data_IF_904529109697
#
_entry.id   IF_904529109697
#
_cell.length_a   1.000
_cell.length_b   1.000
_cell.length_c   1.000
_cell.angle_alpha   90.00
_cell.angle_beta   90.00
_cell.angle_gamma   90.00
#
_symmetry.space_group_name_H-M   'P 1'
#
loop_
_entity.id
_entity.type
_entity.pdbx_description
1 polymer ?
#
# COMPACT_ATOMS: atom_id res chain seq x y z
N UNK A 1 -14.80 9.48 43.75
CA UNK A 1 -15.56 9.34 42.69
C UNK A 1 -14.57 9.62 41.83
N UNK A 2 -14.03 8.73 41.46
CA UNK A 2 -12.90 8.38 40.07
C UNK A 2 -13.78 8.29 38.73
N UNK A 3 -13.44 9.80 37.92
CA UNK A 3 -13.79 10.02 36.48
C UNK A 3 -13.42 8.87 35.72
N UNK A 4 -13.74 7.77 35.21
CA UNK A 4 -13.87 7.56 33.95
C UNK A 4 -13.65 8.34 32.88
N UNK A 5 -12.96 8.96 32.24
CA UNK A 5 -13.06 9.23 31.29
C UNK A 5 -12.58 8.60 30.20
N UNK A 6 -14.00 8.12 29.37
CA UNK A 6 -14.50 7.49 28.49
C UNK A 6 -13.93 8.52 27.25
N UNK A 7 -12.98 7.93 27.04
CA UNK A 7 -12.29 8.31 25.63
C UNK A 7 -12.65 8.44 24.66
N UNK A 8 -14.01 8.77 24.07
CA UNK A 8 -14.74 8.62 23.02
C UNK A 8 -14.09 8.55 21.86
N UNK A 9 -13.52 6.97 21.33
CA UNK A 9 -12.80 6.61 20.52
C UNK A 9 -13.66 6.91 19.16
N UNK A 10 -13.37 7.90 18.69
CA UNK A 10 -13.57 8.43 17.54
C UNK A 10 -13.11 7.35 16.65
N UNK A 11 -13.98 6.80 15.91
CA UNK A 11 -13.70 5.66 14.81
C UNK A 11 -13.29 5.90 13.23
N UNK A 12 -11.70 6.24 13.80
CA UNK A 12 -10.91 6.96 12.69
C UNK A 12 -10.78 5.60 11.42
N UNK A 13 -11.09 6.53 10.39
CA UNK A 13 -11.31 6.05 9.61
C UNK A 13 -10.14 4.59 9.19
N UNK A 14 -10.66 3.81 8.62
CA UNK A 14 -9.86 2.44 8.26
C UNK A 14 -9.23 2.18 6.66
N UNK A 15 -8.39 1.86 6.62
CA UNK A 15 -7.86 1.28 5.42
C UNK A 15 -7.12 0.02 5.09
N UNK A 16 -7.05 -0.40 4.54
CA UNK A 16 -6.27 -1.94 4.41
C UNK A 16 -4.37 -1.38 3.87
N UNK A 17 -3.96 -1.93 4.48
CA UNK A 17 -2.40 -2.16 3.36
C UNK A 17 -2.49 -2.88 2.62
N UNK A 18 -2.00 -2.03 1.43
CA UNK A 18 -1.69 -2.53 -0.12
C UNK A 18 -0.58 -3.79 -0.39
N UNK A 19 -0.04 -4.56 0.96
CA UNK A 19 0.99 -4.97 0.53
C UNK A 19 0.61 -6.35 1.66
N UNK A 20 -0.14 -6.40 2.78
CA UNK A 20 -0.61 -7.50 3.69
C UNK A 20 -2.72 -7.80 3.65
N UNK A 21 -2.42 -6.61 2.97
CA UNK A 21 -4.31 -6.68 3.61
C UNK A 21 -4.96 -5.88 4.99
N UNK A 22 -3.69 -5.87 6.39
CA UNK A 22 -3.78 -5.71 7.07
C UNK A 22 -4.71 -4.23 7.35
N UNK A 23 -5.25 -4.33 8.64
CA UNK A 23 -6.51 -2.85 8.91
C UNK A 23 -5.28 -1.66 9.18
N UNK A 24 -5.51 -0.80 8.67
CA UNK A 24 -5.01 0.39 8.97
C UNK A 24 -5.04 1.58 9.25
N UNK A 25 -5.00 2.24 10.32
CA UNK A 25 -5.59 3.76 10.30
C UNK A 25 -5.40 4.69 9.00
N UNK A 26 -6.51 5.53 8.86
CA UNK A 26 -5.86 6.05 7.33
C UNK A 26 -5.12 7.87 7.86
N UNK A 27 -4.25 7.95 7.47
CA UNK A 27 -2.91 8.71 7.97
C UNK A 27 -1.64 7.88 8.13
N UNK A 28 -2.20 6.75 8.72
CA UNK A 28 -1.16 5.14 8.75
C UNK A 28 -0.23 5.16 7.59
N UNK A 29 1.30 5.63 7.62
CA UNK A 29 2.23 5.39 6.88
C UNK A 29 3.05 4.24 6.77
N UNK A 30 2.91 3.24 8.04
CA UNK A 30 3.61 2.02 8.36
C UNK A 30 2.52 1.33 8.56
N UNK A 31 2.26 0.05 7.92
CA UNK A 31 1.58 -1.35 8.28
C UNK A 31 2.05 -1.49 9.28
N UNK A 32 1.15 -2.01 10.39
CA UNK A 32 2.05 -2.63 12.05
C UNK A 32 2.22 -4.12 11.56
N UNK A 33 0.87 -4.45 10.96
CA UNK A 33 0.84 -5.99 10.97
C UNK A 33 2.40 -6.50 9.79
N UNK A 34 2.70 -6.01 8.97
CA UNK A 34 3.45 -6.42 8.12
C UNK A 34 5.18 -5.66 8.31
N UNK A 35 5.15 -4.63 9.19
CA UNK A 35 6.45 -3.64 9.60
C UNK A 35 6.71 -2.98 8.06
N UNK A 36 5.92 -2.73 6.97
CA UNK A 36 6.12 -1.99 5.84
C UNK A 36 5.42 -0.89 5.40
N UNK A 37 5.93 0.23 4.53
CA UNK A 37 5.08 1.39 3.89
C UNK A 37 3.79 1.25 3.82
N UNK A 38 2.24 1.09 4.03
CA UNK A 38 1.01 1.06 4.39
C UNK A 38 0.53 1.49 2.39
N UNK A 39 1.25 2.52 1.89
CA UNK A 39 0.85 2.84 0.29
C UNK A 39 2.33 2.95 -0.34
N UNK A 40 2.31 1.88 -0.96
CA UNK A 40 3.66 1.67 -2.16
C UNK A 40 3.53 2.45 -3.12
N UNK A 41 1.99 2.71 -4.20
CA UNK A 41 2.14 2.79 -5.00
C UNK A 41 1.40 4.42 -5.18
N UNK A 42 2.37 5.15 -5.74
CA UNK A 42 1.99 6.98 -5.57
C UNK A 42 1.87 7.25 -7.48
N UNK A 43 0.63 8.25 -7.59
CA UNK A 43 0.32 8.88 -8.90
C UNK A 43 2.05 9.51 -9.41
N UNK A 44 1.80 9.15 -11.04
CA UNK A 44 3.14 10.14 -11.23
C UNK A 44 2.90 11.09 -11.76
N UNK A 45 3.05 12.76 -12.02
CA UNK A 45 3.04 13.23 -12.74
C UNK A 45 3.86 13.95 -14.06
N UNK A 46 4.84 13.09 -13.92
CA UNK A 46 5.67 13.03 -15.23
C UNK A 46 5.81 12.45 -16.36
N UNK A 47 5.41 11.08 -16.02
CA UNK A 47 5.77 9.60 -16.69
C UNK A 47 3.79 9.18 -16.05
N UNK A 48 3.35 8.94 -16.77
CA UNK A 48 1.60 8.58 -16.88
C UNK A 48 1.87 7.04 -17.34
N UNK A 49 2.12 6.37 -16.90
CA UNK A 49 1.49 4.89 -16.98
C UNK A 49 -0.14 4.51 -17.16
N UNK A 50 -0.50 3.93 -18.11
CA UNK A 50 -1.46 2.95 -17.23
C UNK A 50 -1.68 1.71 -17.72
N UNK A 51 -2.54 0.87 -17.18
CA UNK A 51 -3.16 -0.27 -17.11
C UNK A 51 -4.00 -0.73 -17.66
N UNK A 52 -4.17 -1.48 -18.96
CA UNK A 52 -5.39 -1.52 -20.07
C UNK A 52 -5.67 -3.29 -19.15
N UNK A 53 -6.83 -3.65 -19.02
CA UNK A 53 -7.12 -5.03 -18.83
C UNK A 53 -7.45 -5.19 -20.31
N UNK A 54 -7.04 -6.18 -20.67
CA UNK A 54 -7.14 -7.01 -21.62
C UNK A 54 -8.07 -8.63 -21.75
N UNK A 55 -7.90 -9.36 -21.10
CA UNK A 55 -8.50 -10.54 -20.83
C UNK A 55 -8.56 -10.94 -19.05
N UNK A 56 -9.60 -11.55 -18.91
CA UNK A 56 -10.23 -12.03 -17.77
C UNK A 56 -11.17 -13.04 -17.67
N UNK A 57 -10.53 -14.34 -17.19
CA UNK A 57 -11.44 -15.79 -17.50
C UNK A 57 -12.64 -15.02 -16.68
N UNK A 58 -13.91 -16.12 -17.31
CA UNK A 58 -15.33 -15.84 -16.48
C UNK A 58 -15.43 -16.79 -14.86
N UNK A 59 -14.32 -17.35 -14.69
CA UNK A 59 -13.99 -17.61 -12.85
C UNK A 59 -14.14 -17.16 -12.26
N UNK A 60 -15.12 -17.23 -11.49
CA UNK A 60 -15.34 -16.73 -10.12
C UNK A 60 -13.81 -15.94 -9.22
N UNK A 61 -13.05 -17.49 -9.16
CA UNK A 61 -11.82 -16.79 -8.55
C UNK A 61 -10.90 -15.63 -9.28
N UNK A 62 -10.75 -15.64 -10.57
CA UNK A 62 -10.27 -13.96 -10.98
C UNK A 62 -10.85 -12.83 -10.77
N UNK A 63 -11.96 -12.68 -11.39
CA UNK A 63 -12.59 -11.77 -10.31
C UNK A 63 -12.43 -11.16 -9.02
N UNK A 64 -12.16 -12.24 -7.85
CA UNK A 64 -12.53 -12.21 -7.30
C UNK A 64 -10.69 -11.55 -6.38
N UNK A 65 -10.31 -12.37 -6.92
CA UNK A 65 -8.37 -11.34 -7.33
C UNK A 65 -8.55 -10.61 -7.71
N UNK A 66 -9.17 -10.03 -8.87
CA UNK A 66 -8.91 -8.72 -9.45
C UNK A 66 -9.51 -7.89 -8.56
N UNK A 67 -10.63 -7.97 -7.60
CA UNK A 67 -11.66 -7.08 -6.65
C UNK A 67 -10.17 -7.35 -5.75
N UNK A 68 -9.82 -8.05 -5.10
CA UNK A 68 -8.67 -7.82 -3.99
C UNK A 68 -7.54 -7.10 -3.93
N UNK A 69 -6.50 -7.63 -5.22
CA UNK A 69 -5.93 -6.82 -5.89
C UNK A 69 -5.76 -5.12 -5.76
N UNK A 70 -7.47 -4.61 -6.80
CA UNK A 70 -7.22 -3.34 -6.92
C UNK A 70 -8.25 -2.81 -5.61
N UNK A 71 -8.93 -3.28 -4.80
CA UNK A 71 -9.45 -2.93 -3.42
C UNK A 71 -8.57 -2.84 -2.53
N UNK A 72 -7.34 -3.03 -2.50
CA UNK A 72 -5.78 -2.62 -1.74
C UNK A 72 -5.55 -1.34 -2.60
N UNK A 73 -5.66 -1.05 -3.53
CA UNK A 73 -4.83 -0.01 -4.69
C UNK A 73 -5.63 1.16 -4.42
N UNK A 74 -7.17 1.08 -5.13
CA UNK A 74 -8.08 2.36 -5.46
C UNK A 74 -8.36 3.04 -4.47
N UNK A 75 -8.93 3.99 -4.60
CA UNK A 75 -9.59 4.95 -3.85
C UNK A 75 -11.22 4.95 -3.97
N UNK A 76 -12.04 4.96 -2.56
CA UNK A 76 -13.55 4.68 -2.62
C UNK A 76 -13.52 3.17 -2.55
N UNK A 77 -15.16 2.47 -2.30
CA UNK A 77 -15.39 1.46 -2.50
C UNK A 77 -15.49 1.19 -3.63
N UNK A 78 -14.98 -0.71 -4.31
CA UNK A 78 -15.03 -0.76 -5.34
C UNK A 78 -16.86 -1.11 -6.21
N UNK A 79 -17.02 -0.42 -7.08
CA UNK A 79 -18.24 -1.20 -7.75
C UNK A 79 -18.09 -2.38 -8.27
N UNK A 80 -19.06 -3.19 -8.59
CA UNK A 80 -19.47 -4.14 -9.00
C UNK A 80 -18.93 -4.63 -10.57
N UNK A 81 -18.04 -5.16 -10.76
CA UNK A 81 -17.34 -5.06 -11.90
C UNK A 81 -17.99 -6.86 -13.25
N UNK A 82 -18.54 -5.79 -13.91
CA UNK A 82 -19.50 -6.92 -14.45
C UNK A 82 -18.64 -6.45 -16.18
N UNK A 83 -18.15 -7.61 -16.67
CA UNK A 83 -17.30 -7.77 -17.97
C UNK A 83 -18.35 -8.15 -18.90
N UNK A 84 -18.05 -7.91 -20.20
CA UNK A 84 -18.13 -8.21 -21.14
C UNK A 84 -17.37 -9.41 -21.84
N UNK A 85 -17.23 -10.91 -21.68
CA UNK A 85 -17.00 -11.78 -21.93
C UNK A 85 -17.11 -12.28 -22.67
N UNK A 86 -16.13 -12.76 -24.15
CA UNK A 86 -16.29 -13.40 -25.48
C UNK A 86 -17.46 -12.52 -26.34
N UNK A 87 -18.09 -13.14 -26.96
CA UNK A 87 -18.46 -12.31 -28.43
C UNK A 87 -19.56 -11.41 -27.96
N UNK A 88 -19.20 -10.26 -27.96
CA UNK A 88 -20.23 -9.32 -27.14
C UNK A 88 -21.68 -9.21 -27.85
N UNK A 89 -22.23 -9.90 -29.24
CA UNK A 89 -23.04 -10.40 -29.71
C UNK A 89 -24.21 -11.39 -29.39
N UNK A 90 -23.42 -11.98 -28.03
CA UNK A 90 -24.40 -12.95 -27.16
C UNK A 90 -24.74 -11.96 -25.95
N UNK A 91 -24.74 -11.17 -25.95
CA UNK A 91 -25.39 -10.16 -24.83
C UNK A 91 -26.28 -9.34 -25.62
N UNK A 92 -27.74 -9.45 -24.60
CA UNK A 92 -28.28 -8.06 -25.38
C UNK A 92 -28.19 -6.85 -24.90
N UNK A 93 -28.85 -6.11 -25.70
CA UNK A 93 -28.14 -4.57 -25.64
C UNK A 93 -28.19 -4.14 -25.03
N UNK A 94 -29.04 -4.16 -23.88
CA UNK A 94 -29.16 -3.59 -22.29
C UNK A 94 -27.73 -4.35 -21.28
N UNK A 95 -27.76 -5.34 -21.52
CA UNK A 95 -26.38 -5.80 -20.67
C UNK A 95 -24.93 -5.41 -21.51
N UNK A 96 -24.89 -5.26 -22.89
CA UNK A 96 -24.00 -4.65 -23.16
C UNK A 96 -23.43 -2.95 -22.95
N UNK A 97 -24.95 -2.35 -22.68
CA UNK A 97 -24.44 -1.12 -22.19
C UNK A 97 -24.13 -0.98 -20.13
N UNK A 98 -24.62 -1.94 -19.55
CA UNK A 98 -24.21 -1.76 -18.09
C UNK A 98 -23.01 -2.69 -18.22
N UNK A 99 -22.55 -3.80 -19.10
CA UNK A 99 -21.54 -4.36 -18.74
C UNK A 99 -20.06 -3.33 -19.27
N UNK A 100 -19.07 -3.67 -19.07
CA UNK A 100 -17.69 -3.03 -19.05
C UNK A 100 -17.19 -3.90 -20.31
N UNK A 101 -16.94 -2.81 -21.23
CA UNK A 101 -16.28 -4.05 -22.49
C UNK A 101 -14.68 -3.88 -22.34
N UNK A 102 -13.97 -4.73 -22.83
CA UNK A 102 -12.46 -4.98 -23.08
C UNK A 102 -11.71 -4.83 -24.46
N UNK A 103 -11.02 -3.79 -24.57
CA UNK A 103 -10.13 -4.14 -23.23
C UNK A 103 -10.28 -2.55 -22.42
N UNK A 104 -10.22 -2.67 -21.26
CA UNK A 104 -10.70 -1.86 -20.46
C UNK A 104 -9.67 -1.04 -19.59
N UNK A 105 -9.45 0.29 -19.66
CA UNK A 105 -8.17 0.70 -18.66
C UNK A 105 -8.54 0.79 -17.21
N UNK A 106 -7.92 0.14 -16.06
CA UNK A 106 -8.03 0.08 -15.24
C UNK A 106 -7.76 1.43 -13.95
N UNK A 107 -6.27 1.55 -14.29
CA UNK A 107 -5.72 2.57 -13.89
C UNK A 107 -4.94 3.35 -14.76
N UNK A 108 -4.70 4.70 -14.28
CA UNK A 108 -4.20 5.87 -15.01
C UNK A 108 -2.88 6.48 -14.09
N UNK A 109 -2.26 7.59 -14.45
CA UNK A 109 -0.94 7.86 -14.16
C UNK A 109 0.05 7.35 -12.98
N UNK A 110 0.08 6.33 -13.29
CA UNK A 110 1.01 5.23 -12.11
C UNK A 110 2.94 5.92 -13.10
N UNK A 111 3.30 5.40 -11.61
CA UNK A 111 4.67 5.40 -12.51
C UNK A 111 5.27 4.11 -13.37
N UNK A 112 5.99 3.70 -14.01
CA UNK A 112 6.40 2.67 -14.36
C UNK A 112 6.55 1.68 -13.65
N UNK A 113 7.51 1.74 -12.62
CA UNK A 113 7.91 0.97 -11.45
C UNK A 113 6.49 0.55 -11.03
N UNK A 114 5.32 1.28 -10.33
CA UNK A 114 3.78 0.92 -9.64
C UNK A 114 3.21 0.17 -11.14
N UNK A 115 2.84 0.30 -12.31
CA UNK A 115 2.28 -0.01 -13.39
C UNK A 115 3.06 -1.45 -13.38
N UNK A 116 4.51 -1.88 -13.69
CA UNK A 116 5.08 -2.94 -14.08
C UNK A 116 4.29 -3.99 -12.79
N UNK A 117 4.79 -3.39 -11.55
CA UNK A 117 4.26 -4.15 -9.94
C UNK A 117 2.93 -4.89 -9.97
N UNK A 118 2.20 -3.34 -10.10
CA UNK A 118 0.47 -4.10 -10.48
C UNK A 118 0.20 -5.04 -11.23
N UNK A 119 0.74 -4.21 -12.28
CA UNK A 119 0.28 -6.07 -13.68
C UNK A 119 1.21 -6.69 -13.62
N UNK A 120 2.54 -7.08 -13.00
CA UNK A 120 2.82 -8.60 -12.43
C UNK A 120 2.01 -8.92 -11.46
N UNK A 121 1.57 -8.28 -10.04
CA UNK A 121 0.37 -8.96 -9.62
C UNK A 121 -0.91 -9.59 -9.88
N UNK A 122 -1.05 -8.61 -10.32
CA UNK A 122 -2.46 -9.06 -11.67
C UNK A 122 -2.07 -10.53 -12.85
N UNK A 123 -1.08 -10.24 -13.20
CA UNK A 123 -0.85 -11.18 -14.26
C UNK A 123 -0.45 -12.71 -13.36
N UNK A 124 -0.42 -12.52 -11.91
CA UNK A 124 0.41 -14.26 -11.37
C UNK A 124 -0.98 -14.40 -10.51
N UNK A 125 -2.41 -13.98 -10.79
CA UNK A 125 -3.77 -14.16 -10.49
C UNK A 125 -4.38 -14.58 -12.02
N UNK A 126 -3.78 -14.56 -13.20
CA UNK A 126 -4.58 -15.13 -14.60
C UNK A 126 -5.13 -14.12 -15.37
N UNK A 127 -4.74 -12.56 -14.30
CA UNK A 127 -5.51 -11.53 -15.77
C UNK A 127 -4.72 -10.89 -16.36
N UNK A 128 -5.05 -11.25 -17.81
CA UNK A 128 -4.37 -10.35 -18.69
C UNK A 128 -4.03 -8.84 -18.64
N UNK A 129 -3.17 -8.37 -18.41
CA UNK A 129 -3.07 -7.35 -18.23
C UNK A 129 -1.97 -6.34 -19.28
N UNK A 130 -2.20 -5.46 -19.41
CA UNK A 130 -0.96 -4.81 -20.59
C UNK A 130 -0.39 -2.91 -19.79
N UNK A 131 0.62 -2.74 -19.85
CA UNK A 131 1.07 -1.74 -19.14
C UNK A 131 1.19 -0.65 -20.46
N UNK A 132 0.42 0.54 -20.35
CA UNK A 132 0.45 1.21 -21.32
C UNK A 132 1.58 2.86 -21.19
N UNK A 133 2.01 3.44 -22.53
CA UNK A 133 2.60 4.26 -22.20
C UNK A 133 1.76 5.54 -23.23
N UNK A 134 1.05 6.81 -22.39
CA UNK A 134 0.17 7.58 -23.93
C UNK A 134 0.96 7.93 -24.72
N UNK A 135 2.11 7.87 -24.23
CA UNK A 135 2.89 9.06 -25.29
C UNK A 135 3.47 8.08 -26.59
N UNK A 136 3.53 6.55 -26.44
CA UNK A 136 4.05 5.77 -27.42
C UNK A 136 3.29 5.32 -28.52
N UNK A 137 1.69 5.78 -27.98
CA UNK A 137 0.81 5.12 -28.81
C UNK A 137 0.50 6.67 -30.06
N UNK A 138 0.96 7.62 -30.22
CA UNK A 138 1.26 8.86 -30.98
C UNK A 138 2.51 8.59 -31.59
N UNK A 139 3.33 8.68 -31.59
CA UNK A 139 4.81 8.33 -32.05
C UNK A 139 4.43 6.93 -33.36
N UNK A 140 4.09 5.88 -33.14
CA UNK A 140 4.24 4.89 -33.65
C UNK A 140 2.98 5.09 -35.04
N UNK A 141 1.68 5.80 -34.42
CA UNK A 141 0.65 6.40 -35.46
C UNK A 141 1.59 7.32 -36.31
N UNK A 142 2.03 8.12 -35.81
CA UNK A 142 3.11 9.08 -36.84
C UNK A 142 3.96 8.62 -37.73
N UNK A 143 4.62 7.59 -37.33
CA UNK A 143 5.31 6.79 -38.92
C UNK A 143 4.78 6.41 -39.77
N UNK A 144 3.44 6.31 -39.60
CA UNK A 144 2.89 5.67 -40.58
C UNK A 144 2.27 7.05 -41.22
N UNK A 145 1.72 7.30 -40.83
CA UNK A 145 1.41 8.62 -41.50
C UNK A 145 2.22 8.98 -42.71
N UNK A 146 3.95 9.22 -42.23
CA UNK A 146 5.20 9.52 -42.91
C UNK A 146 5.27 8.88 -44.28
N UNK A 147 4.83 7.78 -44.48
CA UNK A 147 5.29 6.78 -45.84
C UNK A 147 3.90 6.95 -46.54
N UNK A 148 2.76 7.23 -45.70
CA UNK A 148 1.46 7.36 -46.20
C UNK A 148 1.32 8.81 -47.63
N UNK A 149 1.76 10.08 -46.97
CA UNK A 149 1.90 11.22 -47.29
C UNK A 149 2.86 10.90 -48.01
N UNK A 150 4.02 10.32 -48.33
CA UNK A 150 4.83 10.45 -49.79
C UNK A 150 4.49 9.43 -50.91
N UNK A 151 3.79 8.41 -50.65
CA UNK A 151 3.10 7.42 -51.60
C UNK A 151 1.65 8.50 -52.18
N UNK A 152 1.20 8.92 -51.58
CA UNK A 152 -0.11 9.25 -52.20
C UNK A 152 0.47 10.78 -52.81
N UNK A 153 1.21 11.67 -52.71
CA UNK A 153 2.00 12.61 -53.15
C UNK A 153 2.76 12.59 -54.77
N UNK A 154 3.40 11.04 -54.85
CA UNK A 154 3.56 10.85 -56.16
C UNK A 154 2.81 9.56 -56.84
N UNK A 155 1.69 9.34 -56.48
CA UNK A 155 0.47 8.72 -57.27
C UNK A 155 -0.17 10.09 -58.23
N UNK A 156 -0.17 11.48 -57.20
CA UNK A 156 -1.42 12.55 -57.72
C UNK A 156 -0.39 12.50 -59.24
N UNK A 157 1.30 12.95 -59.00
CA UNK A 157 2.31 13.16 -60.12
C UNK A 157 1.81 12.47 -61.19
N UNK A 158 1.74 10.49 -61.02
CA UNK A 158 1.88 9.64 -62.13
C UNK A 158 0.59 9.87 -62.83
N UNK A 159 -0.47 10.52 -62.24
CA UNK A 159 -2.05 10.65 -62.68
C UNK A 159 -2.24 11.63 -64.20
N UNK A 160 -1.48 11.73 -64.60
CA UNK A 160 -0.89 12.83 -65.67
C UNK A 160 -1.13 12.08 -66.76
N UNK A 161 -1.10 10.78 -67.09
CA UNK A 161 -1.12 9.58 -68.32
C UNK A 161 -2.31 8.56 -67.92
N UNK A 162 -3.35 9.06 -69.03
CA UNK A 162 -4.03 8.36 -69.09
C UNK A 162 -5.17 7.98 -68.51
N UNK A 163 -6.38 8.20 -68.50
CA UNK A 163 -7.83 8.17 -67.64
C UNK A 163 -7.98 6.91 -66.85
N UNK A 164 -7.66 5.46 -67.64
CA UNK A 164 -7.71 4.46 -67.10
C UNK A 164 -6.83 3.78 -65.92
N UNK A 165 -5.34 3.78 -65.67
CA UNK A 165 -4.82 3.33 -65.45
C UNK A 165 -4.83 4.29 -63.84
N UNK A 166 -4.75 5.66 -63.91
CA UNK A 166 -4.91 6.13 -62.60
C UNK A 166 -6.41 5.79 -61.64
N UNK A 167 -7.05 5.21 -62.23
CA UNK A 167 -8.22 4.48 -61.80
C UNK A 167 -7.99 3.59 -61.05
N UNK A 168 -7.65 2.51 -61.65
CA UNK A 168 -6.79 1.32 -61.37
C UNK A 168 -5.87 1.46 -60.39
N UNK A 169 -4.96 2.15 -59.80
CA UNK A 169 -4.06 2.62 -58.65
C UNK A 169 -4.45 3.34 -57.84
N UNK A 170 -5.47 4.50 -58.02
CA UNK A 170 -6.37 5.26 -56.99
C UNK A 170 -7.17 4.54 -56.23
N UNK A 171 -8.28 3.58 -56.37
CA UNK A 171 -9.08 3.15 -55.57
C UNK A 171 -8.74 1.99 -54.72
N UNK A 172 -7.40 1.12 -55.41
CA UNK A 172 -7.12 0.37 -53.76
C UNK A 172 -6.28 1.00 -52.94
N UNK A 173 -5.58 2.23 -53.24
CA UNK A 173 -4.78 2.96 -52.40
C UNK A 173 -5.55 3.63 -51.14
N UNK A 174 -6.89 4.53 -51.82
CA UNK A 174 -8.00 5.04 -51.00
C UNK A 174 -8.55 3.90 -50.29
N UNK A 175 -8.73 2.43 -50.66
CA UNK A 175 -9.37 1.43 -49.95
C UNK A 175 -8.21 1.01 -48.62
N UNK A 176 -6.36 1.31 -49.16
CA UNK A 176 -5.96 0.87 -48.01
C UNK A 176 -5.49 1.82 -46.75
N UNK A 177 -5.69 3.30 -47.33
CA UNK A 177 -5.68 4.60 -46.63
C UNK A 177 -6.64 4.65 -45.55
N UNK A 178 -8.07 3.98 -46.25
CA UNK A 178 -9.17 3.97 -45.43
C UNK A 178 -9.28 3.13 -44.20
N UNK A 179 -8.72 1.88 -44.51
CA UNK A 179 -8.83 0.73 -43.72
C UNK A 179 -7.54 0.83 -42.54
N UNK A 180 -6.27 1.83 -43.00
CA UNK A 180 -5.74 2.03 -42.02
C UNK A 180 -5.93 3.60 -41.19
N UNK A 181 -6.92 4.45 -41.63
CA UNK A 181 -6.86 5.18 -40.90
C UNK A 181 -8.17 5.07 -39.64
N UNK A 182 -8.91 4.04 -40.52
CA UNK A 182 -10.37 3.38 -39.39
C UNK A 182 -9.75 2.54 -38.04
N UNK A 183 -8.47 1.88 -38.22
CA UNK A 183 -7.92 0.99 -37.69
C UNK A 183 -7.01 2.09 -36.63
N UNK A 184 -6.61 2.88 -37.29
CA UNK A 184 -5.71 4.10 -36.43
C UNK A 184 -6.41 4.97 -35.19
N UNK A 185 -7.70 5.44 -35.42
CA UNK A 185 -8.72 5.79 -35.28
C UNK A 185 -9.34 5.00 -33.77
N UNK A 186 -9.36 3.51 -34.01
CA UNK A 186 -9.93 3.10 -33.20
C UNK A 186 -8.96 2.55 -31.72
N UNK A 187 -7.24 2.68 -32.75
CA UNK A 187 -5.99 2.42 -31.56
C UNK A 187 -5.91 3.96 -30.87
N UNK A 188 -6.27 5.49 -31.27
CA UNK A 188 -6.25 6.54 -30.34
C UNK A 188 -7.56 6.88 -29.35
N UNK A 189 -8.69 6.61 -30.06
CA UNK A 189 -9.63 6.26 -29.14
C UNK A 189 -9.77 4.91 -27.52
N UNK A 190 -9.05 4.11 -28.26
CA UNK A 190 -8.63 3.37 -27.03
C UNK A 190 -7.25 4.22 -25.67
N UNK A 191 -6.54 4.63 -26.76
CA UNK A 191 -5.72 5.71 -25.65
C UNK A 191 -6.12 6.50 -24.73
N UNK A 192 -7.31 7.25 -24.83
CA UNK A 192 -8.23 8.15 -24.33
C UNK A 192 -9.28 8.19 -23.28
N UNK A 193 -9.50 6.11 -22.88
CA UNK A 193 -10.73 5.76 -22.60
C UNK A 193 -10.52 6.49 -20.69
N UNK A 194 -11.40 6.56 -19.96
CA UNK A 194 -11.29 7.27 -18.81
C UNK A 194 -11.26 5.64 -17.92
N UNK A 195 -10.37 5.86 -17.41
CA UNK A 195 -9.91 4.98 -16.23
C UNK A 195 -10.83 4.57 -15.46
N UNK A 196 -11.32 3.17 -14.72
CA UNK A 196 -12.38 3.03 -14.24
C UNK A 196 -11.95 3.17 -13.00
N UNK A 197 -11.05 3.41 -12.20
CA UNK A 197 -10.80 3.43 -10.89
C UNK A 197 -9.48 4.66 -10.82
N UNK A 198 -9.32 4.90 -9.70
CA UNK A 198 -8.45 6.38 -9.36
C UNK A 198 -7.77 5.14 -8.24
N UNK A 199 -5.93 5.87 -8.52
CA UNK A 199 -5.24 5.24 -7.60
C UNK A 199 -5.52 6.29 -6.05
N UNK A 200 -5.44 5.04 -5.24
CA UNK A 200 -5.35 6.02 -3.64
C UNK A 200 -4.22 6.95 -3.51
N UNK A 201 -4.57 8.07 -3.37
CA UNK A 201 -4.00 9.61 -2.98
C UNK A 201 -2.95 8.88 -2.04
N UNK A 202 -1.28 8.66 -1.93
CA UNK A 202 -0.74 8.37 -1.08
C UNK A 202 -0.75 9.47 -0.01
N UNK A 203 -0.67 9.06 1.14
CA UNK A 203 0.35 10.23 1.94
C UNK A 203 1.45 10.65 1.69
N UNK A 204 1.83 12.07 1.71
CA UNK A 204 3.00 12.55 1.07
C UNK A 204 4.07 11.75 1.47
N UNK A 205 5.18 11.23 -0.01
CA UNK A 205 6.23 10.84 0.53
C UNK A 205 7.28 11.58 1.04
N UNK A 206 7.72 10.99 2.26
CA UNK A 206 8.66 11.67 3.25
C UNK A 206 7.67 11.75 4.81
N UNK A 207 8.21 11.12 6.01
CA UNK A 207 9.41 10.52 6.21
C UNK A 207 8.94 9.10 6.69
N UNK A 208 8.78 8.05 5.84
CA UNK A 208 8.90 6.60 6.52
C UNK A 208 10.29 6.43 6.19
N UNK A 209 11.29 7.17 5.86
CA UNK A 209 13.02 7.20 5.77
C UNK A 209 13.20 7.21 7.36
N UNK A 210 13.04 7.75 8.02
CA UNK A 210 12.89 7.99 9.20
C UNK A 210 13.84 6.95 9.78
N UNK A 211 14.82 6.50 10.10
CA UNK A 211 15.73 5.43 10.64
C UNK A 211 15.19 4.71 12.22
N UNK A 212 14.29 5.95 12.82
CA UNK A 212 13.81 5.44 14.67
C UNK A 212 12.21 4.71 14.07
N UNK A 213 11.95 5.33 12.61
CA UNK A 213 10.39 4.62 12.42
C UNK A 213 11.15 3.07 11.58
N UNK A 214 11.95 3.26 10.95
CA UNK A 214 12.76 1.79 10.10
C UNK A 214 12.87 1.06 10.67
N UNK A 215 13.30 0.88 12.43
CA UNK A 215 14.04 0.63 13.42
C UNK A 215 12.78 -0.48 14.02
N UNK A 216 11.84 0.61 14.19
CA UNK A 216 10.44 -0.45 15.38
C UNK A 216 9.98 -0.94 14.16
N UNK A 217 9.53 -0.39 12.96
CA UNK A 217 9.01 -1.05 11.97
C UNK A 217 9.69 -3.02 11.30
N UNK A 218 10.89 -2.87 11.56
CA UNK A 218 11.94 -4.23 11.98
C UNK A 218 11.86 -4.88 12.95
N UNK A 219 11.42 -4.35 14.00
CA UNK A 219 10.56 -5.04 14.95
C UNK A 219 9.51 -5.66 14.79
N UNK A 220 8.22 -5.26 14.30
CA UNK A 220 7.27 -5.72 13.92
C UNK A 220 7.23 -6.71 12.96
N UNK A 221 8.37 -6.94 12.12
CA UNK A 221 8.52 -8.50 11.44
C UNK A 221 8.92 -9.61 11.81
N UNK A 222 8.70 -10.62 11.62
CA UNK A 222 8.96 -11.96 12.04
C UNK A 222 8.28 -12.72 13.05
N UNK A 223 8.95 -13.40 13.89
CA UNK A 223 8.80 -14.27 15.04
C UNK A 223 7.94 -13.41 16.55
N UNK A 224 8.05 -12.28 16.40
CA UNK A 224 7.38 -11.00 17.38
C UNK A 224 6.35 -11.69 17.73
N UNK A 225 6.20 -11.53 18.96
CA UNK A 225 5.37 -11.98 20.09
C UNK A 225 3.47 -11.03 20.03
N UNK A 226 2.73 -11.76 19.83
CA UNK A 226 1.22 -10.55 19.56
C UNK A 226 1.37 -9.03 20.68
N UNK A 227 1.38 -9.69 21.74
CA UNK A 227 1.63 -8.43 23.00
C UNK A 227 2.65 -7.52 22.83
N UNK A 228 3.74 -8.40 22.35
CA UNK A 228 4.60 -7.18 22.26
C UNK A 228 4.48 -6.31 20.52
N UNK A 229 4.26 -7.11 19.41
CA UNK A 229 4.01 -6.08 18.35
C UNK A 229 2.83 -5.19 18.85
N UNK A 230 1.86 -5.07 19.49
CA UNK A 230 1.14 -4.11 20.00
C UNK A 230 1.46 -2.98 20.16
N UNK A 231 2.67 -2.73 21.51
CA UNK A 231 3.57 -2.07 22.03
C UNK A 231 4.37 -1.13 21.07
N UNK A 232 5.10 -2.53 20.56
CA UNK A 232 6.02 -1.68 19.44
C UNK A 232 4.93 -0.79 18.40
N UNK A 233 3.93 -1.33 18.04
CA UNK A 233 3.51 -1.01 16.86
C UNK A 233 2.77 0.17 17.28
N UNK A 234 2.05 0.58 18.17
CA UNK A 234 1.70 1.82 18.71
C UNK A 234 3.34 2.84 18.69
N UNK A 235 4.51 2.32 19.82
CA UNK A 235 5.37 3.50 19.61
C UNK A 235 6.16 4.14 18.02
N UNK A 236 6.01 2.90 17.45
CA UNK A 236 6.39 3.40 15.62
C UNK A 236 5.15 4.56 15.16
N UNK A 237 4.08 4.13 15.43
CA UNK A 237 3.23 5.53 14.94
C UNK A 237 3.20 6.77 15.70
N UNK A 238 3.75 6.80 17.12
CA UNK A 238 4.15 8.18 17.31
C UNK A 238 5.69 8.76 17.02
N UNK A 239 6.64 7.63 16.90
CA UNK A 239 7.50 8.04 16.40
C UNK A 239 7.15 8.86 14.98
N UNK A 240 6.51 8.30 14.13
CA UNK A 240 5.76 8.70 13.07
C UNK A 240 5.04 9.92 13.02
N UNK A 241 4.60 9.88 13.97
CA UNK A 241 4.06 11.31 13.98
C UNK A 241 4.74 12.72 14.56
N UNK A 242 5.55 12.14 15.51
CA UNK A 242 6.53 13.39 15.55
C UNK A 242 7.58 13.34 14.60
N UNK A 243 7.68 12.91 13.52
CA UNK A 243 8.88 13.26 12.63
C UNK A 243 7.97 14.12 11.42
N UNK A 244 6.69 13.67 11.53
CA UNK A 244 5.80 14.11 10.56
C UNK A 244 5.71 15.76 10.97
N UNK A 245 5.39 15.89 12.64
CA UNK A 245 5.21 17.06 13.77
C UNK A 245 6.73 17.85 13.10
N UNK A 246 7.66 17.26 13.26
CA UNK A 246 8.97 18.03 13.22
C UNK A 246 8.99 18.86 11.86
N UNK A 247 8.66 17.66 10.69
CA UNK A 247 8.54 18.37 9.04
C UNK A 247 7.20 19.69 8.85
N UNK A 248 6.77 19.94 9.87
CA UNK A 248 5.67 20.94 9.50
C UNK A 248 6.65 22.24 10.33
N UNK A 249 6.95 22.03 11.23
CA UNK A 249 7.33 22.91 11.83
C UNK A 249 9.24 22.79 12.00
N UNK A 250 9.83 23.54 10.55
CA UNK A 250 10.89 23.93 10.28
C UNK A 250 11.95 24.84 10.91
N UNK A 251 11.06 25.64 11.37
CA UNK A 251 11.45 27.02 12.40
C UNK A 251 11.82 26.48 13.92
N UNK A 252 11.26 25.20 14.06
CA UNK A 252 11.25 24.78 15.64
C UNK A 252 12.28 23.53 15.64
N UNK A 253 12.55 23.01 14.94
CA UNK A 253 12.99 21.62 13.98
C UNK A 253 14.41 21.02 15.62
N UNK A 254 15.38 22.59 15.64
CA UNK A 254 16.06 22.78 16.92
C UNK A 254 15.70 22.00 18.48
N UNK A 255 14.60 22.55 19.10
CA UNK A 255 13.74 22.91 19.92
C UNK A 255 13.27 21.09 20.19
N UNK A 256 12.54 20.75 18.87
CA UNK A 256 11.90 19.42 18.83
C UNK A 256 12.86 18.35 19.22
N UNK A 257 13.99 18.72 18.56
CA UNK A 257 15.22 17.53 18.65
C UNK A 257 16.13 17.70 20.22
N UNK A 258 15.96 18.87 20.53
CA UNK A 258 16.29 18.69 22.00
C UNK A 258 16.08 17.84 23.11
N UNK A 259 14.54 17.97 22.82
CA UNK A 259 13.29 17.23 24.01
C UNK A 259 13.35 16.43 23.57
N UNK A 260 13.33 15.81 22.18
CA UNK A 260 13.30 14.61 22.03
C UNK A 260 14.66 13.46 21.94
N UNK A 261 15.66 14.25 21.92
CA UNK A 261 17.13 13.19 22.49
C UNK A 261 17.29 11.95 22.93
N UNK A 262 16.06 11.68 23.69
CA UNK A 262 16.10 10.41 24.44
C UNK A 262 15.34 9.63 23.36
N UNK A 263 14.75 9.87 22.80
CA UNK A 263 14.00 8.83 21.87
C UNK A 263 14.91 7.59 21.30
N UNK A 264 15.73 8.56 20.52
CA UNK A 264 16.66 7.41 19.77
C UNK A 264 17.48 6.28 21.00
N UNK A 265 18.13 6.48 22.43
CA UNK A 265 18.70 5.43 22.92
C UNK A 265 17.62 4.80 23.27
N UNK A 266 15.99 5.42 24.05
CA UNK A 266 14.93 4.62 23.98
C UNK A 266 14.60 3.39 23.03
N UNK A 267 14.99 4.17 21.93
CA UNK A 267 14.55 2.78 20.64
C UNK A 267 15.33 1.94 20.93
N UNK A 268 16.73 1.89 21.27
CA UNK A 268 17.79 0.72 21.05
C UNK A 268 17.35 0.05 22.49
N UNK A 269 16.93 0.40 23.59
CA UNK A 269 16.74 -0.37 24.22
C UNK A 269 15.55 -1.25 24.42
N UNK A 270 14.30 -0.31 23.35
CA UNK A 270 13.23 -1.29 23.02
C UNK A 270 13.56 -2.81 22.00
N UNK A 271 14.62 -2.33 21.51
CA UNK A 271 14.86 -3.44 20.01
C UNK A 271 16.34 -4.22 21.32
N UNK A 272 16.69 -4.20 22.48
CA UNK A 272 17.14 -5.36 23.12
C UNK A 272 16.12 -5.81 24.14
N UNK A 273 15.06 -5.25 24.68
CA UNK A 273 14.03 -6.32 25.06
C UNK A 273 13.12 -7.00 24.00
N UNK A 274 12.84 -6.54 23.11
CA UNK A 274 12.18 -7.24 22.03
C UNK A 274 12.60 -8.31 21.68
N UNK A 275 14.75 -8.15 21.41
CA UNK A 275 15.43 -9.53 20.60
C UNK A 275 15.20 -10.49 21.95
N UNK A 276 15.27 -10.36 23.49
CA UNK A 276 15.40 -10.91 24.45
C UNK A 276 14.03 -11.26 24.46
N UNK A 277 12.96 -11.13 24.21
CA UNK A 277 11.44 -11.66 24.26
C UNK A 277 11.32 -12.91 23.38
N UNK A 278 11.98 -12.36 22.10
CA UNK A 278 11.77 -13.20 20.93
C UNK A 278 12.35 -14.39 21.27
N UNK A 279 13.81 -14.33 21.81
CA UNK A 279 14.80 -15.09 22.55
C UNK A 279 13.72 -16.77 23.09
N UNK A 280 13.41 -15.79 24.28
CA UNK A 280 12.35 -16.56 25.32
C UNK A 280 11.48 -17.33 24.92
N UNK A 281 10.98 -16.45 24.15
CA UNK A 281 9.37 -17.10 23.43
C UNK A 281 9.83 -18.55 22.63
N UNK A 282 10.95 -18.58 22.11
CA UNK A 282 11.18 -19.32 21.47
C UNK A 282 11.76 -20.64 22.09
N UNK A 283 12.14 -20.64 23.22
CA UNK A 283 12.83 -21.32 24.05
C UNK A 283 11.47 -21.76 24.76
N UNK A 284 10.58 -21.13 25.22
CA UNK A 284 9.17 -21.43 25.94
C UNK A 284 8.48 -22.27 24.90
N UNK A 285 8.60 -22.69 23.60
CA UNK A 285 8.00 -23.24 22.75
C UNK A 285 8.06 -24.71 22.77
N UNK A 286 9.47 -24.84 22.88
CA UNK A 286 9.60 -26.43 23.45
C UNK A 286 9.55 -26.81 24.70
N UNK A 287 9.19 -26.45 25.60
CA UNK A 287 8.67 -26.17 26.82
C UNK A 287 7.68 -26.38 27.59
N UNK A 288 6.75 -27.52 27.26
CA UNK A 288 5.04 -27.65 27.76
C UNK A 288 4.60 -28.21 29.16
N UNK A 289 4.42 -27.31 30.03
CA UNK A 289 4.32 -27.55 31.78
C UNK A 289 3.49 -28.94 31.70
N UNK A 290 2.27 -28.89 31.45
CA UNK A 290 1.31 -29.77 31.08
C UNK A 290 1.94 -31.29 31.24
N UNK A 291 2.72 -31.42 29.87
CA UNK A 291 3.51 -32.41 29.20
C UNK A 291 4.14 -33.25 30.38
N UNK A 292 4.95 -32.28 30.75
CA UNK A 292 6.35 -32.58 31.58
C UNK A 292 6.16 -33.05 33.11
N UNK A 293 4.71 -32.16 33.19
CA UNK A 293 3.93 -32.87 34.85
C UNK A 293 3.32 -34.13 34.82
N UNK A 294 2.90 -34.48 33.49
CA UNK A 294 2.20 -35.59 33.04
C UNK A 294 3.35 -36.99 32.87
N UNK A 295 4.50 -36.44 32.25
CA UNK A 295 6.23 -36.96 32.16
C UNK A 295 6.45 -37.88 33.59
N UNK A 296 6.38 -36.75 34.33
CA UNK A 296 6.82 -36.77 35.31
C UNK A 296 6.28 -37.60 36.76
N UNK A 297 4.24 -37.79 36.30
CA UNK A 297 3.82 -38.86 37.56
C UNK A 297 3.70 -40.14 36.79
N UNK A 298 3.98 -40.36 34.90
CA UNK A 298 3.77 -41.24 34.66
C UNK A 298 5.27 -41.90 34.59
N UNK A 299 6.32 -41.18 34.85
CA UNK A 299 7.67 -41.50 35.51
C UNK A 299 8.17 -42.47 36.85
N UNK A 300 6.95 -41.40 37.71
CA UNK A 300 6.63 -42.07 38.94
C UNK A 300 6.24 -43.13 39.08
N UNK A 301 4.54 -43.31 38.91
CA UNK A 301 4.31 -44.95 38.55
C UNK A 301 4.80 -45.66 38.06
N UNK A 302 5.86 -45.35 36.87
CA UNK A 302 6.71 -47.08 36.43
C UNK A 302 7.44 -46.90 37.70
N UNK A 303 8.14 -46.63 38.12
CA UNK A 303 9.58 -46.39 39.40
C UNK A 303 10.84 -45.96 38.26
N UNK A 304 10.51 -45.45 37.61
CA UNK A 304 11.44 -45.00 36.67
C UNK A 304 12.66 -44.67 36.84
N UNK A 305 14.04 -44.94 36.79
CA UNK A 305 15.02 -44.20 37.40
C UNK A 305 15.21 -42.85 37.69
N UNK A 306 15.51 -42.38 39.15
CA UNK A 306 15.78 -40.71 39.30
C UNK A 306 16.42 -39.83 38.87
N UNK A 307 17.53 -40.50 37.95
CA UNK A 307 18.07 -39.63 36.75
C UNK A 307 16.86 -38.98 35.52
N UNK A 308 16.06 -39.73 35.14
CA UNK A 308 14.70 -39.53 34.23
C UNK A 308 14.01 -38.27 34.58
N UNK A 309 13.42 -38.42 36.28
CA UNK A 309 12.92 -37.13 36.97
C UNK A 309 13.47 -36.35 37.00
N UNK A 310 14.93 -36.26 37.57
CA UNK A 310 15.65 -35.02 37.79
C UNK A 310 15.95 -34.30 36.37
N UNK A 311 15.63 -34.85 35.44
CA UNK A 311 15.61 -34.02 33.94
C UNK A 311 14.37 -33.26 33.75
N UNK A 312 13.49 -34.08 33.87
CA UNK A 312 11.88 -33.56 34.29
C UNK A 312 11.92 -32.10 34.93
N UNK A 313 12.37 -32.70 36.12
CA UNK A 313 12.30 -31.23 37.25
C UNK A 313 13.45 -30.54 36.74
N UNK A 314 14.48 -30.32 36.19
CA UNK A 314 15.13 -29.66 35.38
C UNK A 314 14.68 -28.31 34.74
N UNK A 315 13.86 -29.43 33.50
CA UNK A 315 13.11 -28.66 32.44
C UNK A 315 11.84 -27.99 33.05
N UNK A 316 11.35 -28.21 34.07
CA UNK A 316 10.68 -27.31 34.86
C UNK A 316 11.04 -26.19 35.44
N UNK A 317 12.19 -26.18 36.04
CA UNK A 317 12.77 -25.22 37.21
C UNK A 317 13.24 -24.43 35.75
N UNK A 318 14.18 -24.51 34.51
CA UNK A 318 14.25 -24.05 33.58
C UNK A 318 12.86 -23.20 32.33
N UNK A 319 11.66 -23.82 32.88
CA UNK A 319 10.89 -23.55 32.27
C UNK A 319 10.11 -21.93 33.22
N UNK A 320 10.23 -22.12 34.64
CA UNK A 320 9.86 -20.93 35.60
C UNK A 320 11.06 -19.98 34.93
N UNK A 321 11.98 -19.99 35.41
CA UNK A 321 13.08 -19.47 34.91
C UNK A 321 12.90 -18.20 34.14
N UNK A 322 12.26 -18.88 32.62
CA UNK A 322 11.91 -18.61 31.44
C UNK A 322 10.71 -17.76 31.71
N UNK A 323 9.58 -18.15 32.19
CA UNK A 323 8.85 -17.29 32.50
C UNK A 323 9.41 -16.08 33.28
N UNK A 324 9.52 -15.69 33.93
CA UNK A 324 9.91 -14.73 35.21
C UNK A 324 10.92 -13.97 34.59
N UNK A 325 11.75 -14.33 33.96
CA UNK A 325 12.36 -13.87 32.89
C UNK A 325 11.89 -12.49 31.56
N UNK A 326 10.60 -13.88 30.82
CA UNK A 326 9.60 -13.20 29.82
C UNK A 326 9.09 -11.70 30.58
N UNK A 327 8.71 -11.95 31.69
CA UNK A 327 7.65 -11.67 32.71
C UNK A 327 8.60 -9.64 32.73
N UNK A 328 9.71 -10.24 33.65
CA UNK A 328 10.94 -9.31 33.99
C UNK A 328 11.17 -8.33 31.88
N UNK A 329 11.61 -8.91 31.30
CA UNK A 329 12.03 -8.16 30.09
C UNK A 329 10.64 -7.68 30.19
N UNK A 330 9.19 -8.10 29.64
CA UNK A 330 8.38 -7.13 29.39
C UNK A 330 7.99 -6.42 30.09
N UNK A 331 8.11 -5.90 31.48
CA UNK A 331 8.06 -4.80 32.35
C UNK A 331 8.83 -4.18 31.93
N UNK A 332 10.47 -4.34 31.99
CA UNK A 332 11.72 -3.62 30.99
C UNK A 332 10.89 -2.27 29.72
N UNK A 333 10.64 -3.46 28.97
CA UNK A 333 9.55 -2.71 27.09
C UNK A 333 8.99 -1.73 27.61
N UNK A 334 7.64 -1.80 28.58
CA UNK A 334 6.83 -1.06 29.09
C UNK A 334 7.10 0.27 30.14
N UNK A 335 7.98 -0.23 30.81
CA UNK A 335 8.73 0.80 30.96
C UNK A 335 9.32 2.16 30.11
N UNK A 336 10.49 1.46 29.38
CA UNK A 336 10.58 2.42 28.18
C UNK A 336 9.85 2.52 27.08
N UNK A 337 8.68 1.79 26.85
CA UNK A 337 7.90 2.62 25.96
C UNK A 337 6.97 3.72 26.63
N UNK A 338 6.97 3.86 28.02
CA UNK A 338 5.93 4.57 28.66
C UNK A 338 7.00 6.15 28.81
N UNK A 339 8.38 5.88 28.99
CA UNK A 339 9.38 7.31 29.03
C UNK A 339 9.43 7.58 27.50
N UNK A 340 9.29 6.16 26.54
CA UNK A 340 9.35 7.23 25.05
C UNK A 340 8.35 7.80 24.66
N UNK A 341 7.02 7.82 25.02
CA UNK A 341 5.85 8.11 25.01
C UNK A 341 5.87 9.70 25.32
N UNK A 342 6.10 9.75 26.63
CA UNK A 342 6.19 11.09 27.48
C UNK A 342 7.40 12.13 26.83
N UNK A 343 8.43 11.51 25.90
CA UNK A 343 9.76 12.48 25.41
C UNK A 343 8.88 12.77 24.10
N UNK A 344 8.30 11.77 23.02
CA UNK A 344 7.47 12.08 22.21
C UNK A 344 6.31 12.89 22.38
N UNK A 345 5.49 13.43 23.55
CA UNK A 345 4.45 14.25 23.84
C UNK A 345 4.95 15.74 24.59
N UNK A 346 6.13 15.67 25.04
CA UNK A 346 6.67 16.87 24.84
C UNK A 346 7.56 17.78 23.76
N UNK A 347 7.84 16.70 22.97
CA UNK A 347 7.70 17.10 21.28
C UNK A 347 6.88 17.41 20.82
N UNK A 348 5.67 16.91 20.39
CA UNK A 348 4.53 17.39 19.67
C UNK A 348 4.08 18.68 20.97
N UNK A 349 4.31 18.89 21.55
CA UNK A 349 3.88 19.76 22.33
C UNK A 349 4.42 20.99 22.00
N UNK A 350 5.32 21.19 20.98
CA UNK A 350 6.13 22.53 20.97
C UNK A 350 5.44 23.02 19.51
N UNK A 351 4.94 24.09 19.69
CA UNK A 351 4.11 24.59 18.41
C UNK A 351 4.92 25.77 18.29
N UNK A 352 4.55 26.21 16.61
CA UNK A 352 5.31 27.87 16.57
C UNK A 352 3.54 28.62 17.16
N UNK A 353 3.97 29.67 17.70
CA UNK A 353 2.90 30.74 18.00
C UNK A 353 2.76 31.60 17.24
N UNK A 354 3.59 31.52 16.17
CA UNK A 354 3.49 32.64 15.10
C UNK A 354 2.35 32.10 13.61
N UNK A 355 2.57 30.48 13.81
CA UNK A 355 1.47 29.88 12.84
C UNK A 355 0.14 29.34 13.66
N UNK A 356 -0.20 29.20 14.60
CA UNK A 356 -1.38 29.80 15.65
C UNK A 356 -1.75 30.92 15.64
N UNK A 357 -1.02 32.27 15.90
CA UNK A 357 -1.71 33.00 15.51
C UNK A 357 -2.06 33.60 14.26
N UNK A 358 -1.19 33.06 13.37
CA UNK A 358 -1.46 33.69 11.89
C UNK A 358 -2.84 33.05 11.94
N UNK A 359 -3.09 31.67 12.20
CA UNK A 359 -4.45 30.35 11.48
C UNK A 359 -5.74 31.28 12.77
N UNK A 360 -5.36 31.80 13.86
CA UNK A 360 -6.41 32.48 14.55
C UNK A 360 -6.94 33.90 13.71
N UNK A 361 -5.91 34.47 13.41
CA UNK A 361 -6.09 35.53 12.90
C UNK A 361 -6.54 35.70 10.84
N UNK A 362 -6.44 34.40 10.68
CA UNK A 362 -7.75 33.95 9.52
C UNK A 362 -8.47 33.66 9.49
N UNK A 363 -9.33 32.58 10.79
CA UNK A 363 -10.16 32.37 11.30
C UNK A 363 -11.25 33.59 12.11
N UNK A 364 -10.27 34.54 12.40
CA UNK A 364 -11.49 35.76 12.96
C UNK A 364 -11.51 36.93 11.44
N UNK A 365 -10.47 36.57 10.41
CA UNK A 365 -10.58 37.61 9.67
C UNK A 365 -11.93 36.74 8.58
N UNK A 366 -12.24 35.23 8.52
CA UNK A 366 -13.13 34.94 7.94
C UNK A 366 -14.35 34.80 8.76
N UNK A 367 -14.03 34.61 9.85
CA UNK A 367 -15.74 35.18 10.44
C UNK A 367 -15.85 36.32 10.35
N UNK A 368 -15.62 37.59 10.29
CA UNK A 368 -15.99 39.33 10.20
C UNK A 368 -16.35 39.04 8.12
N UNK A 369 -15.15 38.26 7.66
CA UNK A 369 -15.78 38.08 6.04
C UNK A 369 -17.83 37.58 5.52
N UNK A 370 -17.60 36.75 6.98
CA UNK A 370 -19.30 36.17 6.91
C UNK A 370 -20.42 36.57 7.15
N UNK A 371 -20.36 37.79 7.81
CA UNK A 371 -21.29 38.75 8.12
C UNK A 371 -21.65 39.78 7.26
N UNK A 372 -20.90 39.85 6.17
CA UNK A 372 -21.38 40.82 4.83
C UNK A 372 -22.07 40.00 3.73
N UNK A 373 -22.28 39.06 3.47
CA UNK A 373 -23.27 37.96 2.65
C UNK A 373 -24.46 37.65 4.06
#
# INVERSE_FOLDING_TARGET
MRGQGQSAAVAVARTECQRCGAPLRVGQRLCLACGRVAVKYAHSTEERYAIDLMSIAEEADAISHLHEVLGSVVEGRMPALEFVIGDPNMYSEAERLRRTRLPARLLSDLSRETAEEISGRLTKHGVEVRVVHPRAAIVEAGKGFGALAVGVSLAVLAGQLSGWLAFAITVPLLVVVGVFLTRSMHASSQSNAPSLFRLRKAPAALPASDPLVARLAALLQGDTPEDVRVHVGELALLVQRLVDHRASLLGQAAEIDALTEPVAPLVALIEGQVAALRTITRDLVGLQEGAMVRALAASEARGEPAARREEIHRGLERLRALEDARAAAFHRLLEAASLMRRAIELGLGVHDAQQVHEHHVQLALAALGSDEA
#
